data_IF_397588239657
#
_entry.id   IF_397588239657
#
_cell.length_a   1.000
_cell.length_b   1.000
_cell.length_c   1.000
_cell.angle_alpha   90.00
_cell.angle_beta   90.00
_cell.angle_gamma   90.00
#
_symmetry.space_group_name_H-M   'P 1'
#
loop_
_entity.id
_entity.type
_entity.pdbx_description
1 polymer ?
#
# COMPACT_ATOMS: atom_id res chain seq x y z
N UNK A 1 1.47 -0.17 -18.15
CA UNK A 1 1.88 -1.30 -17.30
C UNK A 1 3.31 -2.07 -17.57
N UNK A 2 4.27 -1.12 -17.06
CA UNK A 2 6.17 -1.43 -17.24
C UNK A 2 6.66 -2.52 -16.28
N UNK A 3 5.74 -3.80 -15.78
CA UNK A 3 6.24 -4.69 -15.27
C UNK A 3 6.84 -5.96 -16.39
N UNK A 4 8.03 -6.38 -15.96
CA UNK A 4 8.96 -6.99 -16.59
C UNK A 4 8.97 -8.31 -16.44
N UNK A 5 8.42 -8.42 -17.47
CA UNK A 5 8.03 -10.37 -18.01
C UNK A 5 9.14 -11.12 -18.97
N UNK A 6 9.42 -12.49 -18.93
CA UNK A 6 10.19 -12.74 -20.08
C UNK A 6 9.30 -13.09 -21.49
N UNK A 7 10.24 -13.83 -22.63
CA UNK A 7 9.30 -13.61 -23.55
C UNK A 7 9.18 -14.78 -24.29
N UNK A 8 8.67 -15.21 -23.61
CA UNK A 8 7.70 -16.77 -23.37
C UNK A 8 6.36 -16.24 -24.22
N UNK A 9 5.96 -17.06 -25.70
CA UNK A 9 5.01 -16.50 -26.16
C UNK A 9 2.95 -17.47 -25.67
N UNK A 10 2.31 -16.87 -26.09
CA UNK A 10 1.05 -17.34 -25.49
C UNK A 10 0.94 -18.71 -25.51
N UNK A 11 0.18 -20.21 -25.17
CA UNK A 11 0.14 -21.15 -24.64
C UNK A 11 1.51 -22.49 -24.25
N UNK A 12 2.46 -21.31 -24.24
CA UNK A 12 3.38 -22.15 -23.42
C UNK A 12 3.74 -22.16 -22.05
N UNK A 13 3.66 -23.00 -21.42
CA UNK A 13 3.22 -22.83 -19.52
C UNK A 13 4.77 -21.90 -18.82
N UNK A 14 4.47 -21.20 -18.19
CA UNK A 14 4.77 -20.35 -17.77
C UNK A 14 4.98 -20.45 -15.79
N UNK A 15 6.15 -20.71 -15.51
CA UNK A 15 6.42 -20.62 -14.15
C UNK A 15 6.03 -19.91 -13.22
N UNK A 16 5.92 -19.67 -11.92
CA UNK A 16 5.60 -18.69 -11.11
C UNK A 16 7.23 -18.08 -10.13
N UNK A 17 7.69 -19.09 -10.13
CA UNK A 17 9.41 -18.75 -9.70
C UNK A 17 10.00 -17.49 -10.55
N UNK A 18 9.99 -16.87 -9.84
CA UNK A 18 11.22 -15.49 -10.10
C UNK A 18 10.39 -14.57 -11.49
N UNK A 19 8.70 -15.01 -11.32
CA UNK A 19 8.30 -14.07 -12.00
C UNK A 19 7.61 -12.97 -11.16
N UNK A 20 8.03 -11.87 -11.49
CA UNK A 20 7.70 -10.59 -10.91
C UNK A 20 5.98 -10.17 -11.39
N UNK A 21 5.36 -10.15 -12.08
CA UNK A 21 3.92 -10.29 -11.98
C UNK A 21 3.28 -11.06 -10.48
N UNK A 22 3.93 -12.43 -10.57
CA UNK A 22 3.25 -12.99 -9.91
C UNK A 22 3.55 -13.11 -8.59
N UNK A 23 4.77 -12.00 -7.93
CA UNK A 23 5.50 -12.26 -6.61
C UNK A 23 4.07 -11.03 -5.99
N UNK A 24 3.95 -9.78 -6.80
CA UNK A 24 2.94 -8.69 -6.55
C UNK A 24 1.90 -9.07 -6.69
N UNK A 25 1.02 -9.72 -7.11
CA UNK A 25 -0.03 -10.55 -7.46
C UNK A 25 -0.32 -11.44 -6.03
N UNK A 26 0.60 -12.09 -5.84
CA UNK A 26 0.52 -13.03 -4.58
C UNK A 26 0.93 -12.08 -3.43
N UNK A 27 0.97 -11.02 -3.22
CA UNK A 27 1.15 -9.78 -2.03
C UNK A 27 -0.33 -9.06 -1.31
N UNK A 28 -1.23 -9.09 -2.09
CA UNK A 28 -2.54 -8.81 -1.81
C UNK A 28 -3.98 -9.62 -2.56
N UNK A 29 -3.19 -10.46 -3.37
CA UNK A 29 -4.61 -11.81 -3.49
C UNK A 29 -4.91 -12.38 -2.91
N UNK A 30 -6.44 -13.08 -2.17
CA UNK A 30 -6.45 -14.38 -1.98
C UNK A 30 -5.80 -15.83 -2.43
N UNK A 31 -6.10 -16.68 -1.56
CA UNK A 31 -5.63 -18.48 -1.86
C UNK A 31 -6.61 -18.71 -3.01
N UNK A 32 -7.68 -18.20 -2.75
CA UNK A 32 -8.01 -18.68 -4.24
C UNK A 32 -7.63 -17.91 -5.86
N UNK A 33 -7.81 -16.82 -5.61
CA UNK A 33 -7.06 -16.12 -6.83
C UNK A 33 -5.93 -16.22 -7.22
N UNK A 34 -5.00 -16.92 -6.25
CA UNK A 34 -3.47 -16.73 -6.39
C UNK A 34 -3.49 -18.39 -7.10
N UNK A 35 -4.23 -19.67 -6.48
CA UNK A 35 -4.66 -20.69 -7.29
C UNK A 35 -5.09 -20.38 -8.59
N UNK A 36 -5.76 -19.83 -8.73
CA UNK A 36 -6.31 -19.52 -10.42
C UNK A 36 -5.30 -19.26 -11.27
N UNK A 37 -4.89 -18.09 -11.21
CA UNK A 37 -3.56 -17.19 -11.56
C UNK A 37 -2.75 -18.38 -11.88
N UNK A 38 -2.34 -19.55 -10.64
CA UNK A 38 -1.27 -20.32 -10.97
C UNK A 38 -1.95 -21.42 -12.08
N UNK A 39 -3.21 -21.71 -12.13
CA UNK A 39 -3.54 -22.59 -12.95
C UNK A 39 -3.49 -22.15 -14.50
N UNK A 40 -3.81 -20.90 -14.80
CA UNK A 40 -3.66 -20.08 -16.24
C UNK A 40 -2.21 -19.64 -16.27
N UNK A 41 -1.29 -19.81 -15.25
CA UNK A 41 0.34 -19.76 -15.69
C UNK A 41 0.31 -21.80 -16.45
N UNK A 42 -0.04 -22.38 -15.98
CA UNK A 42 0.19 -23.85 -16.42
C UNK A 42 -0.88 -24.38 -17.84
N UNK A 43 -1.62 -23.46 -18.28
CA UNK A 43 -2.71 -23.30 -19.49
C UNK A 43 -1.80 -22.59 -20.38
N UNK A 44 -1.09 -21.75 -20.16
CA UNK A 44 -0.29 -21.08 -21.03
C UNK A 44 -1.23 -19.39 -21.91
N UNK A 45 -0.97 -18.86 -20.48
CA UNK A 45 -1.80 -17.51 -20.55
C UNK A 45 -1.12 -16.25 -21.51
N UNK A 46 -1.44 -15.90 -22.37
CA UNK A 46 -0.77 -14.70 -22.40
C UNK A 46 -0.12 -13.49 -21.42
N UNK A 47 0.60 -12.95 -21.19
CA UNK A 47 0.99 -12.10 -20.65
C UNK A 47 0.41 -10.42 -20.62
N UNK A 48 0.07 -10.57 -21.44
CA UNK A 48 -1.06 -9.09 -21.44
C UNK A 48 -2.21 -9.19 -20.80
N UNK A 49 -3.25 -10.70 -21.19
CA UNK A 49 -4.19 -11.19 -20.44
C UNK A 49 -3.84 -11.28 -18.89
N UNK A 50 -2.38 -11.74 -18.54
CA UNK A 50 -2.05 -11.92 -17.32
C UNK A 50 -2.05 -10.56 -16.31
N UNK A 51 -1.29 -9.64 -17.41
CA UNK A 51 -1.92 -7.96 -16.71
C UNK A 51 -2.78 -7.75 -16.46
N UNK A 52 -3.44 -7.52 -17.23
CA UNK A 52 -4.57 -7.54 -17.09
C UNK A 52 -5.55 -7.81 -16.13
N UNK A 53 -5.56 -9.24 -15.75
CA UNK A 53 -6.45 -9.75 -14.54
C UNK A 53 -5.35 -9.02 -13.29
N UNK A 54 -4.25 -9.16 -13.66
CA UNK A 54 -3.66 -8.70 -12.22
C UNK A 54 -3.89 -7.07 -11.90
N UNK A 55 -4.25 -6.25 -12.89
CA UNK A 55 -4.48 -4.77 -12.74
C UNK A 55 -5.91 -5.02 -12.44
N UNK A 56 -6.69 -5.62 -12.73
CA UNK A 56 -8.08 -5.68 -12.82
C UNK A 56 -8.47 -5.77 -11.15
N UNK A 57 -7.87 -6.80 -10.58
CA UNK A 57 -7.97 -7.16 -9.27
C UNK A 57 -7.40 -6.05 -8.21
N UNK A 58 -6.14 -5.49 -8.80
CA UNK A 58 -5.35 -4.85 -8.06
C UNK A 58 -6.38 -3.04 -8.34
N UNK A 59 -7.03 -2.97 -9.04
CA UNK A 59 -7.64 -1.54 -9.06
C UNK A 59 -8.93 -1.86 -8.55
N UNK A 60 -9.66 -2.69 -8.51
CA UNK A 60 -10.54 -3.06 -7.31
C UNK A 60 -10.74 -2.70 -6.47
N UNK A 61 -9.65 -2.78 -5.64
CA UNK A 61 -8.81 -2.55 -4.17
C UNK A 61 -8.77 -0.87 -4.16
N UNK A 62 -7.79 -0.55 -4.95
CA UNK A 62 -7.23 0.86 -4.83
C UNK A 62 -8.17 1.87 -5.18
N UNK A 63 -9.47 1.75 -6.08
CA UNK A 63 -10.28 2.81 -6.61
C UNK A 63 -11.07 3.14 -5.15
N UNK A 64 -11.88 2.58 -4.55
CA UNK A 64 -11.99 3.22 -2.99
C UNK A 64 -11.24 3.87 -2.11
N UNK A 65 -10.27 3.72 -2.07
CA UNK A 65 -9.15 4.44 -1.43
C UNK A 65 -9.05 5.65 -2.41
N UNK A 66 -8.91 5.65 -3.48
CA UNK A 66 -8.14 6.64 -4.71
C UNK A 66 -8.94 7.75 -4.82
N UNK A 67 -10.35 7.19 -4.63
CA UNK A 67 -11.42 8.11 -4.54
C UNK A 67 -11.64 8.66 -3.25
N UNK A 68 -11.44 7.91 -2.30
CA UNK A 68 -11.12 8.89 -0.72
C UNK A 68 -10.11 9.87 -0.83
N UNK A 69 -8.79 9.45 -1.30
CA UNK A 69 -7.97 10.34 -1.44
C UNK A 69 -8.01 11.85 -1.90
N UNK A 70 -8.83 11.56 -3.36
CA UNK A 70 -8.91 12.71 -4.03
C UNK A 70 -10.41 13.43 -3.29
N UNK A 71 -11.46 12.75 -2.85
CA UNK A 71 -12.66 13.58 -1.68
C UNK A 71 -11.56 14.49 -0.53
N UNK A 72 -11.17 14.11 -0.03
CA UNK A 72 -10.14 14.40 1.24
C UNK A 72 -9.10 15.68 0.59
N UNK A 73 -8.46 15.43 -0.36
CA UNK A 73 -7.79 16.34 -1.45
C UNK A 73 -8.23 17.79 -1.16
N UNK A 74 -10.01 17.46 -1.41
CA UNK A 74 -10.62 18.97 -1.77
C UNK A 74 -10.96 19.44 -0.32
N UNK A 75 -10.74 18.80 0.63
CA UNK A 75 -11.01 19.54 1.94
C UNK A 75 -9.81 19.70 2.92
N UNK A 76 -9.06 20.50 2.67
CA UNK A 76 -7.96 21.03 3.30
C UNK A 76 -8.32 21.65 4.99
N UNK A 77 -9.36 22.30 4.93
CA UNK A 77 -10.06 22.77 6.36
C UNK A 77 -9.81 21.31 7.54
N UNK A 78 -10.56 20.21 6.92
CA UNK A 78 -10.82 18.81 7.80
C UNK A 78 -9.32 18.07 7.73
N UNK A 79 -8.70 18.23 6.83
CA UNK A 79 -7.41 17.82 7.38
C UNK A 79 -6.48 18.60 7.92
N UNK A 80 -6.39 19.67 7.95
CA UNK A 80 -6.02 20.66 9.26
C UNK A 80 -6.39 20.64 10.71
N UNK A 81 -7.79 20.25 10.57
CA UNK A 81 -8.62 19.79 12.08
C UNK A 81 -8.16 18.83 12.51
N UNK A 82 -7.60 17.52 11.82
CA UNK A 82 -7.05 16.22 12.09
C UNK A 82 -6.04 16.42 12.95
N UNK A 83 -5.17 17.39 11.92
CA UNK A 83 -3.53 17.43 12.53
C UNK A 83 -3.80 17.85 13.89
N UNK A 84 -4.55 19.52 13.71
CA UNK A 84 -4.46 20.07 15.13
C UNK A 84 -5.51 18.99 15.97
N UNK A 85 -6.41 18.47 15.85
CA UNK A 85 -6.75 17.73 17.25
C UNK A 85 -5.71 16.68 17.49
N UNK A 86 -5.65 15.63 16.61
CA UNK A 86 -4.01 14.79 17.46
C UNK A 86 -3.06 15.69 17.70
N UNK A 87 -2.59 16.97 17.12
CA UNK A 87 -1.29 17.56 17.88
C UNK A 87 -1.81 17.80 19.36
N UNK A 88 -3.16 18.38 19.67
CA UNK A 88 -3.86 18.70 20.81
C UNK A 88 -3.81 17.83 22.00
N UNK A 89 -3.71 16.38 21.20
CA UNK A 89 -3.89 15.31 22.47
C UNK A 89 -2.31 14.47 22.68
N UNK A 90 -1.65 14.87 21.96
CA UNK A 90 -0.27 14.58 22.29
C UNK A 90 0.89 15.69 22.95
N UNK A 91 0.46 16.82 22.44
CA UNK A 91 1.46 17.99 23.11
C UNK A 91 1.73 17.43 24.54
N UNK A 92 0.29 17.67 25.35
CA UNK A 92 0.59 17.22 26.62
C UNK A 92 1.71 16.28 27.53
N UNK A 93 1.54 15.35 26.50
CA UNK A 93 2.28 13.89 26.74
C UNK A 93 3.52 14.33 26.75
N UNK A 94 3.27 14.80 25.73
CA UNK A 94 5.37 15.43 25.24
C UNK A 94 5.29 16.35 26.16
N UNK A 95 5.09 17.28 26.55
CA UNK A 95 5.25 18.53 27.43
C UNK A 95 5.87 17.99 28.95
N UNK A 96 4.73 17.08 29.22
CA UNK A 96 4.97 16.35 30.81
C UNK A 96 6.47 15.48 30.83
N UNK A 97 6.47 14.67 29.52
CA UNK A 97 7.98 13.64 29.60
C UNK A 97 9.11 14.41 29.48
N UNK A 98 8.96 15.75 28.55
CA UNK A 98 9.99 16.49 28.92
C UNK A 98 10.39 17.37 29.35
N UNK A 99 9.77 18.04 30.66
CA UNK A 99 9.23 18.35 32.18
C UNK A 99 10.40 17.43 32.91
N UNK A 100 9.91 16.28 32.82
CA UNK A 100 10.68 15.44 33.64
C UNK A 100 11.82 15.19 33.03
N UNK A 101 12.38 14.94 31.92
CA UNK A 101 13.57 15.11 31.25
C UNK A 101 14.16 16.33 31.48
N UNK A 102 13.89 17.36 32.14
CA UNK A 102 14.82 18.56 32.16
C UNK A 102 14.74 18.77 33.32
N UNK A 103 14.02 18.12 34.31
CA UNK A 103 14.34 18.09 35.82
C UNK A 103 15.75 17.54 36.18
N UNK A 104 15.27 16.06 35.91
CA UNK A 104 16.51 14.94 35.64
C UNK A 104 17.38 15.32 35.28
N UNK A 105 17.90 16.17 34.41
CA UNK A 105 19.14 16.63 33.78
C UNK A 105 19.72 18.26 34.41
N UNK A 106 18.47 18.91 35.24
CA UNK A 106 19.16 20.05 35.85
C UNK A 106 18.60 21.43 35.07
N UNK A 107 18.29 20.97 33.87
CA UNK A 107 17.96 21.98 32.74
C UNK A 107 16.56 22.79 32.80
N UNK A 108 16.15 23.80 33.95
CA UNK A 108 15.11 24.30 34.27
C UNK A 108 14.87 25.54 33.52
N UNK A 109 13.33 25.86 32.88
CA UNK A 109 12.64 26.68 32.37
C UNK A 109 12.77 27.99 33.05
N UNK A 110 13.95 28.73 32.05
CA UNK A 110 14.14 30.37 32.82
C UNK A 110 12.28 31.09 32.14
N UNK A 111 11.66 30.91 32.90
CA UNK A 111 10.21 31.59 32.88
C UNK A 111 10.44 33.34 32.19
#
# INVERSE_FOLDING_TARGET
MRIVTNSLEPGVKKDTKDCNLFTIYSSFASNDQINALKKLYADGVGWGEAKKLVFNDLNAIIEPVRDRYFDLLQKPDYLNDVLDHGSSKVTPIAKELLEKVRDLVGIKKIS
#
